data_IF_167047191904
#
_entry.id   IF_167047191904
#
_cell.length_a   1.000
_cell.length_b   1.000
_cell.length_c   1.000
_cell.angle_alpha   90.00
_cell.angle_beta   90.00
_cell.angle_gamma   90.00
#
_symmetry.space_group_name_H-M   'P 1'
#
loop_
_entity.id
_entity.type
_entity.pdbx_description
1 polymer ?
#
# COMPACT_ATOMS: atom_id res chain seq x y z
N UNK A 1 -8.87 -28.19 -8.88
CA UNK A 1 -8.33 -27.01 -9.43
C UNK A 1 -8.03 -26.50 -8.25
N UNK A 2 -6.72 -26.01 -7.54
CA UNK A 2 -6.28 -25.38 -6.45
C UNK A 2 -6.04 -24.21 -6.45
N UNK A 3 -6.80 -23.31 -6.51
CA UNK A 3 -7.11 -21.75 -6.24
C UNK A 3 -6.14 -21.38 -5.08
N UNK A 4 -5.23 -20.56 -5.07
CA UNK A 4 -4.36 -19.86 -4.43
C UNK A 4 -4.64 -19.60 -2.94
N UNK A 5 -3.70 -20.19 -2.81
CA UNK A 5 -3.67 -19.79 -0.76
C UNK A 5 -3.27 -18.14 -0.88
N UNK A 6 -4.09 -17.12 -0.75
CA UNK A 6 -3.08 -16.25 -0.45
C UNK A 6 -2.87 -15.93 1.46
N UNK A 7 -1.99 -16.25 1.80
CA UNK A 7 -1.07 -16.20 3.14
C UNK A 7 -0.97 -14.68 3.31
N UNK A 8 -1.86 -13.82 2.80
CA UNK A 8 -2.03 -12.67 3.50
C UNK A 8 -1.49 -12.00 4.25
N UNK A 9 -0.54 -12.67 5.92
CA UNK A 9 -0.57 -11.91 6.92
C UNK A 9 0.96 -11.07 6.95
N UNK A 10 0.51 -9.82 7.03
CA UNK A 10 1.89 -9.15 7.18
C UNK A 10 1.78 -8.73 8.93
N UNK A 11 3.29 -9.14 9.30
CA UNK A 11 3.22 -8.74 10.48
C UNK A 11 4.19 -7.07 10.47
N UNK A 12 3.89 -6.39 11.47
CA UNK A 12 4.71 -5.33 11.88
C UNK A 12 5.02 -5.23 13.04
N UNK A 13 6.48 -5.07 13.51
CA UNK A 13 7.14 -4.76 14.79
C UNK A 13 7.48 -3.19 15.08
N UNK A 14 6.61 -2.89 16.26
CA UNK A 14 6.93 -1.47 16.44
C UNK A 14 7.83 -1.75 17.93
N UNK A 15 8.94 -0.91 18.05
CA UNK A 15 9.53 -0.55 19.17
C UNK A 15 8.86 0.06 20.20
N UNK A 16 8.62 -0.28 21.51
CA UNK A 16 7.81 0.60 22.50
C UNK A 16 9.30 0.33 23.89
N UNK A 17 8.19 1.62 24.77
CA UNK A 17 9.62 2.07 25.98
C UNK A 17 9.76 0.93 26.73
N UNK A 18 9.52 -0.04 26.99
CA UNK A 18 9.27 -1.79 27.48
C UNK A 18 9.79 -2.65 26.04
N UNK A 19 10.09 -3.04 25.12
CA UNK A 19 10.45 -3.60 24.12
C UNK A 19 10.02 -3.58 22.72
N UNK A 20 9.58 -4.73 22.08
CA UNK A 20 8.59 -4.45 20.86
C UNK A 20 7.40 -5.01 20.98
N UNK A 21 6.41 -4.18 20.33
CA UNK A 21 5.06 -4.91 19.99
C UNK A 21 5.09 -5.93 18.83
N UNK A 22 4.67 -6.63 18.26
CA UNK A 22 4.11 -7.40 16.79
C UNK A 22 2.46 -7.02 16.85
N UNK A 23 2.20 -6.63 15.73
CA UNK A 23 0.88 -6.76 15.27
C UNK A 23 0.82 -7.65 13.71
N UNK A 24 -0.42 -8.38 13.64
CA UNK A 24 -1.08 -9.30 11.93
C UNK A 24 -1.71 -8.55 11.56
N UNK A 25 -1.20 -8.13 10.25
CA UNK A 25 -2.20 -7.58 9.29
C UNK A 25 -3.22 -8.37 8.51
N UNK A 26 -4.20 -8.31 8.14
CA UNK A 26 -4.99 -9.26 7.38
C UNK A 26 -4.74 -9.20 6.12
N UNK A 27 -4.42 -8.16 5.92
CA UNK A 27 -4.41 -7.36 4.35
C UNK A 27 -2.95 -6.33 4.40
N UNK A 28 -2.34 -6.63 2.87
CA UNK A 28 -1.65 -5.56 2.81
C UNK A 28 -1.56 -3.61 3.21
N UNK A 29 -2.89 -3.43 2.51
CA UNK A 29 -3.78 -2.43 3.13
C UNK A 29 -3.35 -2.39 4.46
N UNK A 30 -3.85 -2.70 5.48
CA UNK A 30 -4.40 -2.65 6.79
C UNK A 30 -2.40 -2.78 7.58
N UNK A 31 -1.71 -3.34 6.89
CA UNK A 31 -0.50 -3.15 7.31
C UNK A 31 -0.01 -1.86 6.80
N UNK A 32 0.22 -1.27 5.58
CA UNK A 32 0.57 -0.26 5.17
C UNK A 32 -0.20 1.18 5.77
N UNK A 33 -1.31 1.36 5.98
CA UNK A 33 -2.08 1.83 6.94
C UNK A 33 -1.27 2.07 8.24
N UNK A 34 -0.82 1.24 9.13
CA UNK A 34 -0.41 0.69 10.39
C UNK A 34 0.95 1.73 9.93
N UNK A 35 1.76 1.24 9.45
CA UNK A 35 2.92 1.74 9.26
C UNK A 35 3.23 3.13 8.86
N UNK A 36 2.02 3.70 8.13
CA UNK A 36 2.13 5.09 8.18
C UNK A 36 1.43 6.04 9.39
N UNK A 37 0.90 5.02 10.04
CA UNK A 37 0.20 5.69 11.82
C UNK A 37 1.71 5.73 12.43
N UNK A 38 2.48 4.98 12.34
CA UNK A 38 3.34 4.83 13.17
C UNK A 38 4.74 5.52 12.95
N UNK A 39 4.85 6.00 11.18
CA UNK A 39 5.45 6.86 10.76
C UNK A 39 4.82 8.51 11.13
N UNK A 40 3.92 8.68 11.12
CA UNK A 40 3.42 9.69 11.92
C UNK A 40 3.74 10.11 13.46
N UNK A 41 3.15 8.88 14.44
CA UNK A 41 3.63 9.42 15.64
C UNK A 41 5.31 9.23 16.10
N UNK A 42 6.22 8.94 15.44
CA UNK A 42 7.46 8.96 15.62
C UNK A 42 8.00 9.89 14.84
N UNK A 43 7.61 10.78 14.37
CA UNK A 43 7.74 11.95 13.17
C UNK A 43 8.49 13.24 14.60
N UNK A 44 9.71 13.58 14.31
CA UNK A 44 9.92 15.22 14.91
C UNK A 44 9.35 16.33 14.27
N UNK A 45 9.04 16.04 13.05
CA UNK A 45 8.28 17.28 12.22
C UNK A 45 6.69 16.00 11.71
N UNK A 46 5.36 16.97 12.15
CA UNK A 46 4.57 16.15 11.88
C UNK A 46 4.04 16.68 10.19
N UNK A 47 4.58 18.26 9.96
CA UNK A 47 4.40 18.14 8.44
C UNK A 47 5.61 17.68 7.51
N UNK A 48 6.67 17.50 8.04
CA UNK A 48 7.50 16.69 7.00
C UNK A 48 7.10 15.46 6.74
N UNK A 49 6.71 14.86 7.96
CA UNK A 49 6.14 13.26 7.62
C UNK A 49 4.88 13.42 6.81
N UNK A 50 3.85 14.65 7.27
CA UNK A 50 2.53 14.41 6.64
C UNK A 50 2.79 14.47 4.81
N UNK A 51 3.71 15.24 4.60
CA UNK A 51 4.15 15.60 3.26
C UNK A 51 4.83 14.27 2.63
N UNK A 52 5.63 13.25 3.03
CA UNK A 52 6.60 12.29 3.01
C UNK A 52 4.89 11.15 2.06
N UNK A 53 3.69 11.05 3.06
CA UNK A 53 2.70 10.41 3.19
C UNK A 53 1.87 10.94 1.98
N UNK A 54 1.48 12.00 2.27
CA UNK A 54 0.85 12.51 0.94
C UNK A 54 1.74 12.16 -0.58
N UNK A 55 2.87 12.49 -0.63
CA UNK A 55 3.77 11.85 -1.47
C UNK A 55 3.96 10.64 -1.68
N UNK A 56 3.61 9.21 -1.32
CA UNK A 56 3.67 8.25 -1.15
C UNK A 56 2.11 7.71 -1.94
N UNK A 57 1.19 8.06 -1.23
CA UNK A 57 0.12 8.12 -1.43
C UNK A 57 -0.47 8.64 -2.81
N UNK A 58 0.45 9.92 -3.41
CA UNK A 58 -0.30 9.98 -4.64
C UNK A 58 0.95 9.19 -5.77
N UNK A 59 1.75 8.87 -5.41
CA UNK A 59 2.49 7.77 -5.92
C UNK A 59 2.08 6.58 -6.39
N UNK A 60 0.89 5.92 -5.23
CA UNK A 60 1.08 4.92 -5.50
C UNK A 60 -0.61 4.98 -6.18
N UNK A 61 -1.53 5.82 -6.03
CA UNK A 61 -2.56 5.71 -7.00
C UNK A 61 -2.25 6.49 -8.60
N UNK A 62 -0.92 6.94 -8.85
CA UNK A 62 -0.78 7.00 -9.86
C UNK A 62 -0.02 5.92 -10.55
N UNK A 63 0.47 4.94 -10.03
CA UNK A 63 0.63 3.31 -9.96
C UNK A 63 -0.21 2.72 -10.85
N UNK A 64 -1.55 2.68 -9.33
CA UNK A 64 -2.99 2.01 -9.92
C UNK A 64 -4.04 2.89 -10.98
N UNK A 65 -3.49 3.83 -11.38
CA UNK A 65 -4.41 4.24 -12.44
C UNK A 65 -3.56 4.17 -13.79
N UNK A 66 -2.25 3.96 -13.56
CA UNK A 66 -1.45 3.93 -14.22
C UNK A 66 -1.78 1.92 -15.52
N UNK A 67 -1.38 1.33 -14.26
CA UNK A 67 -2.00 -0.27 -14.90
C UNK A 67 -3.10 -0.58 -15.05
N UNK A 68 -4.31 0.36 -14.92
CA UNK A 68 -6.02 0.39 -15.43
C UNK A 68 -5.72 0.87 -16.46
N UNK A 69 -5.06 2.03 -16.87
CA UNK A 69 -5.02 2.42 -18.52
C UNK A 69 -4.12 1.37 -19.10
N UNK A 70 -3.71 1.03 -18.50
CA UNK A 70 -2.72 -0.08 -19.70
C UNK A 70 -3.64 -1.42 -19.76
N UNK A 71 -3.93 -2.01 -18.59
CA UNK A 71 -5.55 -2.73 -19.02
C UNK A 71 -6.55 -2.63 -19.80
N UNK A 72 -7.28 -1.51 -19.71
CA UNK A 72 -7.97 -0.78 -19.75
C UNK A 72 -7.80 -0.54 -22.03
N UNK A 73 -6.38 -0.28 -22.04
CA UNK A 73 -5.84 0.01 -23.53
C UNK A 73 -5.90 -1.34 -24.37
N UNK A 74 -5.17 -2.44 -23.52
CA UNK A 74 -4.95 -3.96 -23.60
C UNK A 74 -6.54 -4.61 -24.30
N UNK A 75 -7.74 -4.77 -23.00
CA UNK A 75 -8.78 -4.65 -23.67
C UNK A 75 -9.57 -4.10 -24.84
N UNK A 76 -9.22 -2.67 -24.63
CA UNK A 76 -9.85 -1.87 -26.18
C UNK A 76 -9.11 -2.85 -27.48
N UNK A 77 -7.45 -3.26 -27.46
CA UNK A 77 -7.40 -3.65 -28.63
C UNK A 77 -7.70 -5.00 -28.55
N UNK A 78 -8.24 -5.47 -27.71
CA UNK A 78 -8.63 -6.88 -27.91
C UNK A 78 -10.12 -6.89 -28.91
N UNK A 79 -10.80 -5.75 -28.22
CA UNK A 79 -12.15 -5.63 -28.74
C UNK A 79 -11.81 -5.53 -30.14
N UNK A 80 -10.97 -5.08 -30.56
CA UNK A 80 -10.83 -4.10 -32.10
C UNK A 80 -11.24 -2.80 -32.38
N UNK A 81 -11.33 -1.98 -30.69
CA UNK A 81 -11.83 -0.50 -30.76
C UNK A 81 -10.66 0.64 -31.40
N UNK A 82 -9.16 -0.29 -31.17
CA UNK A 82 -8.25 0.77 -31.67
C UNK A 82 -7.68 0.34 -32.58
N UNK A 83 -7.39 1.19 -34.01
CA UNK A 83 -6.50 0.58 -35.05
C UNK A 83 -5.00 0.31 -34.84
#
# INVERSE_FOLDING_TARGET
>A
MSGMSISGQIMIQEPLASGFSAQVYPTRLDAAIQLLRVMIRRAADEQQAMDQIEKAVAELIGEERHDLEMEMATERRRLGEEP
#
